data_IF_328286558243
#
_entry.id   IF_328286558243
#
_cell.length_a   1.000
_cell.length_b   1.000
_cell.length_c   1.000
_cell.angle_alpha   90.00
_cell.angle_beta   90.00
_cell.angle_gamma   90.00
#
_symmetry.space_group_name_H-M   'P 1'
#
loop_
_entity.id
_entity.type
_entity.pdbx_description
1 polymer ?
#
# COMPACT_ATOMS: atom_id res chain seq x y z
N UNK A 1 -31.22 -49.37 13.28
CA UNK A 1 -30.26 -49.02 12.41
C UNK A 1 -29.67 -47.37 12.64
N UNK A 2 -28.30 -47.23 13.26
CA UNK A 2 -27.58 -46.21 13.64
C UNK A 2 -27.43 -45.22 12.42
N UNK A 3 -27.78 -43.67 12.37
CA UNK A 3 -27.14 -42.90 11.64
C UNK A 3 -25.94 -42.75 12.21
N UNK A 4 -24.88 -42.74 11.95
CA UNK A 4 -23.52 -42.37 12.07
C UNK A 4 -23.50 -40.79 11.54
N UNK A 5 -23.13 -39.72 12.72
CA UNK A 5 -22.88 -38.80 12.18
C UNK A 5 -21.54 -38.64 11.55
N UNK A 6 -21.03 -38.32 10.84
CA UNK A 6 -19.92 -37.86 9.93
C UNK A 6 -19.78 -36.77 10.74
N UNK A 7 -19.48 -36.56 11.27
CA UNK A 7 -18.39 -35.09 12.04
C UNK A 7 -17.29 -35.01 11.60
N UNK A 8 -17.44 -34.76 10.23
CA UNK A 8 -15.96 -34.01 9.23
C UNK A 8 -15.24 -32.49 10.58
N UNK A 9 -14.37 -33.93 10.98
CA UNK A 9 -13.62 -33.02 11.74
C UNK A 9 -12.64 -31.73 11.44
N UNK A 10 -13.15 -30.58 11.30
CA UNK A 10 -13.10 -29.10 10.73
C UNK A 10 -11.69 -28.84 10.73
N UNK A 11 -10.43 -29.00 9.94
CA UNK A 11 -9.04 -28.70 10.06
C UNK A 11 -8.94 -27.53 10.57
N UNK A 12 -8.59 -27.53 11.64
CA UNK A 12 -7.93 -26.20 12.53
C UNK A 12 -7.23 -25.10 11.62
N UNK A 13 -8.24 -23.93 10.79
CA UNK A 13 -7.53 -22.64 10.00
C UNK A 13 -5.96 -22.37 10.92
N UNK A 14 -5.24 -22.62 9.73
CA UNK A 14 -3.88 -21.79 9.94
C UNK A 14 -4.17 -20.29 10.26
N UNK A 15 -3.36 -19.52 11.09
CA UNK A 15 -3.41 -18.24 11.64
C UNK A 15 -2.15 -17.61 10.81
N UNK A 16 -2.45 -16.27 10.22
CA UNK A 16 -1.42 -15.82 9.66
C UNK A 16 -1.31 -14.34 10.36
N UNK A 17 -0.17 -13.89 11.45
CA UNK A 17 -0.28 -12.44 11.55
C UNK A 17 0.85 -11.56 10.70
N UNK A 18 0.14 -10.72 10.35
CA UNK A 18 0.45 -9.61 9.16
C UNK A 18 0.93 -8.32 10.07
N UNK A 19 2.31 -7.96 9.78
CA UNK A 19 2.36 -7.03 10.72
C UNK A 19 3.13 -5.82 9.74
N UNK A 20 1.78 -4.30 9.53
CA UNK A 20 1.68 -3.57 8.61
C UNK A 20 0.77 -3.28 7.97
N UNK A 21 -0.54 -2.88 8.29
CA UNK A 21 -1.30 -2.37 7.42
C UNK A 21 -1.38 -1.24 5.96
N UNK A 22 -0.49 -1.18 5.70
CA UNK A 22 -0.20 -0.48 4.46
C UNK A 22 -0.28 -1.45 2.74
N UNK A 23 0.42 -0.74 1.66
CA UNK A 23 -0.60 -1.71 0.61
C UNK A 23 -0.34 -3.07 0.66
N UNK A 24 0.74 -3.56 0.67
CA UNK A 24 1.59 -4.85 0.95
C UNK A 24 0.83 -5.65 1.52
N UNK A 25 0.71 -5.20 3.00
CA UNK A 25 0.25 -5.62 4.04
C UNK A 25 -1.19 -6.29 4.18
N UNK A 26 -1.86 -4.98 3.15
CA UNK A 26 -3.48 -5.39 3.02
C UNK A 26 -3.91 -6.21 2.00
N UNK A 27 -3.00 -5.80 1.11
CA UNK A 27 -3.05 -6.88 -0.31
C UNK A 27 -2.90 -8.41 0.22
N UNK A 28 -1.57 -9.00 0.90
CA UNK A 28 -1.08 -10.04 1.19
C UNK A 28 -2.48 -10.88 2.08
N UNK A 29 -3.27 -9.77 3.45
CA UNK A 29 -4.29 -10.23 3.72
C UNK A 29 -5.60 -10.48 2.80
N UNK A 30 -6.19 -10.11 1.97
CA UNK A 30 -6.95 -10.81 1.07
C UNK A 30 -5.87 -11.85 0.05
N UNK A 31 -5.06 -11.91 -0.35
CA UNK A 31 -4.18 -13.03 -0.48
C UNK A 31 -4.38 -14.09 0.16
N UNK A 32 -4.08 -14.51 1.62
CA UNK A 32 -4.53 -15.45 2.54
C UNK A 32 -6.08 -15.77 2.94
N UNK A 33 -6.63 -14.37 3.04
CA UNK A 33 -8.47 -14.84 3.53
C UNK A 33 -8.91 -15.67 2.82
N UNK A 34 -8.77 -15.34 1.41
CA UNK A 34 -9.36 -16.40 0.50
C UNK A 34 -8.85 -17.73 0.04
N UNK A 35 -7.30 -17.92 0.47
CA UNK A 35 -6.92 -19.32 1.14
C UNK A 35 -7.54 -19.91 2.80
N UNK A 36 -8.32 -19.28 2.93
CA UNK A 36 -8.99 -20.07 3.61
C UNK A 36 -8.35 -19.71 5.22
N UNK A 37 -7.15 -19.24 5.46
CA UNK A 37 -6.26 -18.40 6.24
C UNK A 37 -7.12 -18.10 7.56
N UNK A 38 -7.03 -17.64 8.91
CA UNK A 38 -7.48 -16.68 9.54
C UNK A 38 -6.46 -15.79 9.65
N UNK A 39 -6.59 -14.55 8.79
CA UNK A 39 -5.58 -13.13 9.16
C UNK A 39 -6.02 -12.61 10.40
N UNK A 40 -4.89 -12.14 10.88
CA UNK A 40 -4.54 -11.21 11.66
C UNK A 40 -3.81 -9.94 11.52
N UNK A 41 -4.14 -8.70 10.91
CA UNK A 41 -3.14 -7.31 10.69
C UNK A 41 -3.24 -6.85 11.22
N UNK A 42 -1.98 -6.46 11.31
CA UNK A 42 -1.92 -5.61 12.79
C UNK A 42 -1.07 -3.99 12.01
N UNK A 43 -1.70 -2.73 12.17
CA UNK A 43 -1.55 -1.72 11.45
C UNK A 43 -0.87 -0.89 13.12
N UNK A 44 0.21 -0.30 13.05
CA UNK A 44 0.61 1.09 13.67
C UNK A 44 -0.25 2.00 14.00
N UNK A 45 -0.56 2.45 12.96
CA UNK A 45 -1.46 3.86 12.87
C UNK A 45 -2.70 3.75 13.14
N UNK A 46 -3.80 4.74 13.33
CA UNK A 46 -4.75 5.10 13.21
C UNK A 46 -5.12 4.67 11.82
N UNK A 47 -6.96 4.08 12.30
CA UNK A 47 -7.29 3.96 11.06
C UNK A 47 -8.09 5.20 9.70
N UNK A 48 -7.13 5.38 8.81
CA UNK A 48 -7.13 6.48 7.68
C UNK A 48 -8.82 6.62 7.16
N UNK A 49 -9.52 5.67 6.95
CA UNK A 49 -10.89 5.21 6.53
C UNK A 49 -11.68 6.75 7.64
N UNK A 50 -11.56 6.40 8.74
CA UNK A 50 -12.23 7.90 9.41
C UNK A 50 -11.88 9.52 9.35
N UNK A 51 -12.95 9.97 9.33
CA UNK A 51 -12.59 11.18 8.67
C UNK A 51 -12.07 11.97 10.20
N UNK A 52 -11.80 11.63 10.96
CA UNK A 52 -10.98 12.48 12.10
C UNK A 52 -9.65 12.12 11.94
N UNK A 53 -9.14 11.17 11.08
CA UNK A 53 -7.80 10.40 11.03
C UNK A 53 -7.39 10.98 9.58
N UNK A 54 -7.76 11.42 8.48
CA UNK A 54 -7.67 12.37 7.27
C UNK A 54 -6.62 13.46 7.65
N UNK A 55 -5.55 13.72 6.72
CA UNK A 55 -4.46 14.58 7.04
C UNK A 55 -3.55 14.47 8.24
N UNK A 56 -4.25 13.49 9.27
CA UNK A 56 -3.03 13.69 10.40
C UNK A 56 -1.34 12.82 10.15
N UNK A 57 -1.53 11.95 9.40
CA UNK A 57 -0.04 11.29 8.96
C UNK A 57 0.63 11.81 7.95
N UNK A 58 2.12 12.45 8.09
CA UNK A 58 2.85 12.84 6.73
C UNK A 58 3.03 10.91 6.14
N UNK A 59 2.26 11.51 4.93
CA UNK A 59 1.97 10.48 4.26
C UNK A 59 3.29 10.73 3.09
N UNK A 60 4.01 9.04 3.20
CA UNK A 60 5.56 9.24 1.91
C UNK A 60 4.69 9.30 0.50
N UNK A 61 4.25 10.67 0.27
CA UNK A 61 4.07 10.56 -1.89
C UNK A 61 2.30 10.43 -1.39
N UNK A 62 1.69 11.58 -1.86
CA UNK A 62 0.57 11.61 -2.61
C UNK A 62 0.00 10.33 -3.60
N UNK A 63 1.30 10.50 -4.62
CA UNK A 63 0.06 9.49 -5.61
C UNK A 63 1.62 8.60 -6.15
N UNK A 64 1.03 7.56 -6.57
CA UNK A 64 2.03 6.32 -7.09
C UNK A 64 1.49 5.99 -8.42
N UNK A 65 2.83 5.77 -9.08
CA UNK A 65 2.95 5.27 -10.39
C UNK A 65 2.32 3.37 -10.41
N UNK A 66 1.36 3.59 -10.75
CA UNK A 66 0.60 1.95 -11.05
C UNK A 66 1.15 1.48 -12.16
N UNK A 67 1.98 0.59 -12.45
CA UNK A 67 2.58 -0.53 -13.60
C UNK A 67 1.30 -1.42 -13.90
N UNK A 68 2.31 -2.57 -14.78
CA UNK A 68 1.32 -3.64 -15.26
C UNK A 68 1.70 -4.80 -14.01
N UNK A 69 2.74 -4.52 -13.16
CA UNK A 69 3.18 -6.05 -12.05
C UNK A 69 1.86 -5.26 -10.49
N UNK A 70 1.58 -4.30 -10.55
CA UNK A 70 0.97 -3.56 -9.51
C UNK A 70 -0.71 -3.56 -9.79
N UNK A 71 -1.43 -3.75 -11.25
CA UNK A 71 -2.87 -4.36 -11.63
C UNK A 71 -2.50 -5.65 -11.60
N UNK A 72 -1.38 -6.32 -12.27
CA UNK A 72 -1.36 -7.83 -12.16
C UNK A 72 -1.74 -8.30 -10.78
N UNK A 73 -1.11 -7.93 -9.44
CA UNK A 73 -1.16 -8.35 -8.65
C UNK A 73 -2.62 -8.33 -7.70
N UNK A 74 -3.15 -7.12 -8.21
CA UNK A 74 -4.66 -6.68 -7.59
C UNK A 74 -5.50 -7.30 -8.04
N UNK A 75 -5.30 -7.67 -9.47
CA UNK A 75 -6.36 -8.62 -10.71
C UNK A 75 -6.43 -9.93 -10.16
N UNK A 76 -5.52 -10.56 -9.61
CA UNK A 76 -5.05 -11.93 -9.07
C UNK A 76 -5.70 -12.29 -7.83
N UNK A 77 -5.45 -10.96 -7.17
CA UNK A 77 -6.61 -10.82 -5.67
C UNK A 77 -8.08 -10.53 -6.06
N UNK A 78 -8.60 -10.61 -7.33
CA UNK A 78 -9.98 -11.04 -7.60
C UNK A 78 -10.79 -9.24 -7.28
N UNK A 79 -11.75 -9.90 -6.91
CA UNK A 79 -13.09 -8.93 -6.48
C UNK A 79 -13.27 -7.15 -7.04
N UNK A 80 -12.63 -7.65 -8.49
CA UNK A 80 -12.97 -6.63 -9.64
C UNK A 80 -11.90 -5.31 -9.22
N UNK A 81 -10.54 -5.12 -8.50
CA UNK A 81 -9.85 -4.34 -7.61
C UNK A 81 -9.42 -3.57 -8.81
N UNK A 82 -8.67 -4.33 -9.92
CA UNK A 82 -8.39 -3.94 -10.91
C UNK A 82 -9.31 -3.07 -11.47
N UNK A 83 -10.28 -3.35 -12.28
CA UNK A 83 -11.24 -2.41 -12.62
C UNK A 83 -11.89 -1.37 -11.75
N UNK A 84 -12.29 -1.59 -10.37
CA UNK A 84 -12.64 -0.60 -9.59
C UNK A 84 -11.53 0.63 -9.74
N UNK A 85 -9.93 0.06 -9.26
CA UNK A 85 -9.12 1.47 -9.63
C UNK A 85 -8.99 2.01 -10.94
N UNK A 86 -8.92 1.18 -11.96
CA UNK A 86 -8.52 1.71 -13.79
C UNK A 86 -9.89 2.60 -13.92
N UNK A 87 -11.12 2.34 -13.74
CA UNK A 87 -12.07 3.36 -13.76
C UNK A 87 -11.53 4.25 -12.76
N UNK A 88 -10.94 4.58 -12.08
CA UNK A 88 -10.74 5.77 -11.04
C UNK A 88 -9.63 6.76 -11.31
N UNK A 89 -7.98 6.27 -11.79
CA UNK A 89 -7.41 6.37 -11.87
C UNK A 89 -6.73 7.37 -13.29
N UNK A 90 -5.80 7.81 -12.99
CA UNK A 90 -5.68 8.92 -14.90
C UNK A 90 -4.41 7.82 -15.69
N UNK A 91 -4.88 7.54 -16.72
CA UNK A 91 -3.40 7.03 -17.23
C UNK A 91 -2.48 8.18 -17.86
N UNK A 92 -1.38 7.90 -17.61
CA UNK A 92 0.16 8.61 -18.03
C UNK A 92 0.75 7.77 -19.15
N UNK A 93 0.08 8.16 -20.33
CA UNK A 93 0.53 7.70 -21.80
C UNK A 93 2.02 8.04 -21.84
N UNK A 94 2.84 8.81 -21.69
CA UNK A 94 4.16 8.96 -22.20
C UNK A 94 4.46 9.50 -20.43
N UNK A 95 6.20 10.00 -21.27
CA UNK A 95 6.83 11.35 -20.10
C UNK A 95 6.93 12.43 -20.68
N UNK A 96 6.05 13.98 -19.99
CA UNK A 96 6.62 15.12 -20.57
C UNK A 96 7.93 15.70 -20.14
N UNK A 97 8.66 15.43 -20.88
CA UNK A 97 10.24 16.36 -20.75
C UNK A 97 10.67 17.93 -20.76
N UNK A 98 10.36 18.38 -19.65
CA UNK A 98 10.64 20.05 -19.45
C UNK A 98 12.20 20.98 -19.70
N UNK A 99 12.71 20.61 -20.71
CA UNK A 99 14.69 20.78 -20.97
C UNK A 99 14.39 21.57 -20.74
N UNK A 100 14.07 23.15 -20.40
CA UNK A 100 14.61 24.47 -19.73
C UNK A 100 13.97 25.02 -21.31
N UNK A 101 13.71 26.57 -21.18
CA UNK A 101 13.52 27.41 -22.05
C UNK A 101 12.47 27.55 -22.30
N UNK A 102 11.05 26.91 -21.43
CA UNK A 102 9.81 26.51 -21.73
C UNK A 102 9.83 25.58 -23.14
N UNK A 103 11.00 24.78 -23.26
CA UNK A 103 10.49 23.55 -24.43
C UNK A 103 10.33 22.56 -23.86
N UNK A 104 9.34 21.74 -24.57
CA UNK A 104 8.74 20.37 -24.10
C UNK A 104 8.69 18.94 -25.19
N UNK A 105 9.06 18.14 -24.98
CA UNK A 105 9.51 16.86 -25.47
C UNK A 105 8.55 15.87 -24.55
N UNK A 106 7.24 15.20 -25.57
CA UNK A 106 7.14 14.01 -25.16
C UNK A 106 7.52 12.84 -25.43
N UNK A 107 7.60 12.40 -24.32
CA UNK A 107 8.73 10.56 -24.99
C UNK A 107 7.05 9.65 -24.53
N UNK A 108 6.63 8.85 -25.23
CA UNK A 108 5.93 7.47 -25.19
C UNK A 108 6.12 6.46 -24.22
N UNK A 109 5.78 6.22 -23.33
CA UNK A 109 6.04 4.54 -22.78
C UNK A 109 6.59 3.40 -23.19
N UNK A 110 5.57 3.35 -24.17
CA UNK A 110 5.61 2.02 -25.31
C UNK A 110 5.50 2.88 -26.74
N UNK A 111 5.28 1.73 -27.47
CA UNK A 111 4.90 1.03 -29.20
C UNK A 111 3.15 1.41 -28.81
N UNK A 112 2.65 0.64 -28.26
CA UNK A 112 1.23 0.16 -28.24
C UNK A 112 0.78 0.28 -27.42
N UNK A 113 -0.06 1.47 -26.81
CA UNK A 113 -0.75 2.13 -26.03
C UNK A 113 -1.01 1.75 -24.26
N UNK A 114 0.70 1.68 -24.26
CA UNK A 114 1.06 1.26 -23.27
C UNK A 114 1.10 2.27 -21.69
N UNK A 115 0.30 1.75 -20.80
CA UNK A 115 -0.14 3.50 -20.03
C UNK A 115 0.46 2.82 -18.46
N UNK A 116 1.11 3.77 -17.52
CA UNK A 116 1.53 3.50 -16.28
C UNK A 116 0.08 4.73 -15.74
N UNK A 117 -0.08 4.83 -14.50
CA UNK A 117 -1.40 4.79 -13.57
C UNK A 117 -1.00 5.54 -12.73
N UNK A 118 -1.32 7.22 -12.59
CA UNK A 118 -1.42 7.65 -11.19
C UNK A 118 -3.01 7.07 -10.33
N UNK A 119 -2.49 6.76 -9.54
CA UNK A 119 -3.22 6.77 -8.31
C UNK A 119 -2.69 7.00 -7.01
N UNK A 120 -3.79 7.74 -6.50
CA UNK A 120 -3.39 8.14 -4.78
C UNK A 120 -3.38 6.82 -3.88
N UNK A 121 -2.48 7.59 -3.32
CA UNK A 121 -2.02 6.26 -2.27
C UNK A 121 -2.99 5.91 -1.24
N UNK A 122 -3.86 7.03 -0.46
CA UNK A 122 -4.90 6.75 0.56
C UNK A 122 -6.02 6.39 -0.23
N UNK A 123 -6.23 6.46 -1.16
CA UNK A 123 -7.79 5.62 -2.09
C UNK A 123 -7.03 4.19 -1.99
N UNK A 124 -6.02 3.76 -2.64
CA UNK A 124 -5.74 2.67 -2.94
C UNK A 124 -5.53 1.95 -1.82
N UNK A 125 -5.23 2.43 -0.81
CA UNK A 125 -5.22 1.50 0.97
C UNK A 125 -6.45 1.82 1.48
N UNK A 126 -7.42 2.89 1.55
CA UNK A 126 -8.78 2.42 1.60
C UNK A 126 -9.62 1.25 0.75
N UNK A 127 -9.33 1.67 -0.20
CA UNK A 127 -9.74 0.49 -1.07
C UNK A 127 -9.82 -1.14 -0.80
N UNK A 128 -8.20 -0.78 -0.59
CA UNK A 128 -8.18 -2.75 0.26
C UNK A 128 -7.94 -2.94 1.37
N UNK A 129 -8.04 -1.72 2.44
CA UNK A 129 -8.98 -2.00 4.06
C UNK A 129 -10.76 -2.36 4.30
N UNK A 130 -11.33 -1.94 2.97
CA UNK A 130 -12.46 -1.96 2.62
C UNK A 130 -12.93 -3.24 2.04
N UNK A 131 -12.32 -3.63 1.41
CA UNK A 131 -11.95 -5.20 0.53
C UNK A 131 -11.62 -6.60 1.38
N UNK A 132 -11.02 -5.88 2.22
CA UNK A 132 -10.73 -7.29 3.12
C UNK A 132 -11.40 -7.30 4.77
N UNK A 133 -11.79 -6.30 4.99
CA UNK A 133 -13.08 -6.01 6.09
C UNK A 133 -13.91 -7.23 6.07
N UNK A 134 -14.81 -7.00 5.13
CA UNK A 134 -16.00 -8.01 5.34
C UNK A 134 -15.56 -9.39 5.46
N UNK A 135 -14.20 -9.73 5.11
CA UNK A 135 -14.08 -11.14 5.32
C UNK A 135 -14.07 -11.77 7.08
N UNK A 136 -15.12 -12.60 6.86
CA UNK A 136 -15.41 -12.93 8.62
C UNK A 136 -14.16 -13.83 9.17
N UNK A 137 -12.60 -14.13 8.33
CA UNK A 137 -11.83 -14.89 7.96
C UNK A 137 -10.83 -13.65 8.67
N UNK A 138 -10.91 -12.60 8.38
CA UNK A 138 -9.73 -11.15 8.86
C UNK A 138 -10.66 -10.21 9.48
N UNK A 139 -9.27 -9.85 10.56
CA UNK A 139 -9.36 -9.00 11.58
C UNK A 139 -8.22 -8.30 11.29
N UNK A 140 -8.52 -7.24 11.62
CA UNK A 140 -7.48 -5.75 11.09
C UNK A 140 -7.79 -5.06 12.64
N UNK A 141 -6.54 -4.66 13.17
CA UNK A 141 -5.83 -4.42 14.97
C UNK A 141 -5.51 -2.79 14.39
N UNK A 142 -5.68 -1.58 14.53
CA UNK A 142 -4.98 -0.54 14.22
C UNK A 142 -4.49 0.28 15.66
N UNK A 143 -3.35 1.06 15.82
CA UNK A 143 -2.67 1.33 16.97
C UNK A 143 -2.40 0.71 17.56
N UNK A 144 -1.96 -0.45 16.52
CA UNK A 144 -0.81 -2.04 17.72
C UNK A 144 0.32 -1.62 16.90
N UNK A 145 1.48 -1.23 17.60
CA UNK A 145 2.87 -1.16 17.68
C UNK A 145 3.47 -2.63 18.13
N UNK A 146 4.20 -2.94 17.14
CA UNK A 146 5.13 -4.08 17.37
C UNK A 146 6.50 -3.90 18.32
N UNK A 147 6.72 -4.71 19.23
CA UNK A 147 7.47 -4.73 20.12
C UNK A 147 8.35 -5.83 20.15
N UNK A 148 7.92 -7.00 19.88
CA UNK A 148 8.63 -8.07 20.22
C UNK A 148 8.20 -9.25 19.84
N UNK A 149 8.84 -9.92 18.77
CA UNK A 149 8.46 -11.42 17.89
C UNK A 149 9.42 -12.03 18.86
N UNK A 150 8.65 -13.27 19.23
CA UNK A 150 9.33 -14.60 19.24
C UNK A 150 9.37 -15.73 18.29
N UNK A 151 10.33 -15.92 17.24
CA UNK A 151 9.48 -16.77 15.59
C UNK A 151 9.51 -18.16 15.87
N UNK A 152 10.31 -18.61 17.05
CA UNK A 152 10.28 -20.08 17.56
C UNK A 152 8.74 -20.53 17.70
N UNK A 153 8.09 -19.28 18.67
CA UNK A 153 7.21 -19.71 19.36
C UNK A 153 5.70 -19.04 18.74
N UNK A 154 6.19 -18.68 17.49
CA UNK A 154 5.17 -17.64 16.94
C UNK A 154 4.46 -16.85 17.69
N UNK A 155 5.44 -16.30 18.78
CA UNK A 155 4.32 -15.09 19.50
C UNK A 155 4.93 -13.80 19.13
N UNK A 156 3.95 -13.21 19.21
CA UNK A 156 3.91 -11.56 18.97
C UNK A 156 3.54 -10.54 20.42
N UNK A 157 4.41 -9.78 20.08
CA UNK A 157 4.00 -8.74 21.62
C UNK A 157 3.87 -7.23 20.80
N UNK A 158 2.61 -6.54 20.73
CA UNK A 158 1.97 -5.57 20.41
C UNK A 158 2.12 -4.47 21.81
N UNK A 159 2.51 -3.09 21.70
CA UNK A 159 1.95 -2.29 22.57
C UNK A 159 0.55 -1.67 21.64
N UNK A 160 -0.31 -1.58 22.35
CA UNK A 160 -1.47 -0.85 22.12
C UNK A 160 -1.50 0.67 22.32
N UNK A 161 -1.08 1.53 21.15
CA UNK A 161 -1.31 3.08 21.43
C UNK A 161 -1.86 4.06 22.24
N UNK A 162 -2.95 3.25 22.16
CA UNK A 162 -4.27 4.23 22.86
C UNK A 162 -4.24 4.18 24.24
N UNK A 163 -3.76 3.04 24.88
CA UNK A 163 -4.01 2.73 26.25
C UNK A 163 -2.72 2.48 27.00
N UNK A 164 -1.63 2.07 26.18
CA UNK A 164 -0.12 1.73 26.93
C UNK A 164 -0.01 0.54 26.86
N UNK A 165 -1.10 -0.67 26.69
CA UNK A 165 -0.97 -2.23 27.25
C UNK A 165 -0.41 -2.56 26.34
N UNK A 166 0.11 -3.61 26.58
CA UNK A 166 1.18 -4.67 25.93
C UNK A 166 0.10 -5.65 25.79
N UNK A 167 -0.39 -6.55 24.53
CA UNK A 167 -1.43 -7.30 23.97
C UNK A 167 -0.39 -8.52 23.09
N UNK A 168 -0.79 -9.63 23.28
CA UNK A 168 0.03 -10.87 22.87
C UNK A 168 -0.94 -11.41 22.18
N UNK A 169 -0.20 -11.91 20.55
CA UNK A 169 -0.79 -12.82 20.02
C UNK A 169 0.04 -13.76 19.52
N UNK A 170 -0.79 -14.93 19.17
CA UNK A 170 -0.33 -16.30 18.71
C UNK A 170 -0.40 -16.98 17.01
N UNK A 171 0.66 -16.83 16.64
CA UNK A 171 0.51 -17.03 15.00
C UNK A 171 1.44 -18.28 14.82
N UNK A 172 0.71 -19.33 13.85
CA UNK A 172 1.19 -20.18 12.94
C UNK A 172 2.51 -19.38 11.53
N UNK A 173 2.10 -18.11 11.30
CA UNK A 173 2.54 -17.63 9.72
C UNK A 173 2.98 -16.27 10.38
N UNK A 174 4.21 -15.52 9.96
CA UNK A 174 4.35 -14.39 10.52
C UNK A 174 4.77 -13.59 9.64
N UNK A 175 4.11 -12.50 8.91
CA UNK A 175 4.65 -11.61 7.88
C UNK A 175 5.45 -10.42 8.21
N UNK A 176 6.29 -9.94 7.60
CA UNK A 176 6.55 -8.19 7.82
C UNK A 176 5.99 -7.31 6.73
N UNK A 177 5.53 -7.05 6.80
CA UNK A 177 4.92 -5.76 5.60
C UNK A 177 5.16 -4.57 6.37
N UNK A 178 5.95 -4.10 7.45
CA UNK A 178 5.17 -3.03 8.16
C UNK A 178 6.71 -1.70 7.65
N UNK A 179 6.88 -2.22 6.59
CA UNK A 179 7.93 -1.18 5.34
C UNK A 179 9.66 -0.82 5.43
N UNK A 180 9.93 0.13 5.34
CA UNK A 180 11.66 0.03 5.17
C UNK A 180 12.02 0.24 6.76
N UNK A 181 11.58 1.07 7.76
CA UNK A 181 12.12 0.77 8.52
C UNK A 181 11.14 -0.43 9.74
N UNK A 182 11.55 -1.91 9.54
CA UNK A 182 10.77 -2.47 9.67
C UNK A 182 11.65 -3.22 10.81
N UNK A 183 10.14 -3.12 12.43
CA UNK A 183 10.94 -3.82 12.58
C UNK A 183 10.92 -5.45 12.98
N UNK A 184 10.04 -6.41 12.28
CA UNK A 184 10.17 -7.91 11.84
C UNK A 184 11.79 -7.90 10.88
N UNK A 185 12.32 -7.21 10.22
CA UNK A 185 13.22 -7.25 9.85
C UNK A 185 14.10 -7.29 10.49
N UNK A 186 14.19 -5.79 11.97
CA UNK A 186 15.82 -5.82 12.58
C UNK A 186 15.66 -7.12 13.47
N UNK A 187 14.24 -7.60 13.89
CA UNK A 187 14.36 -8.53 14.65
C UNK A 187 14.87 -10.14 14.23
N UNK A 188 14.60 -10.23 12.73
CA UNK A 188 15.02 -11.65 12.24
C UNK A 188 16.56 -11.45 12.26
N UNK A 189 16.84 -10.37 11.74
CA UNK A 189 18.41 -9.89 11.80
C UNK A 189 19.20 -10.62 13.00
N UNK A 190 18.98 -10.54 14.34
CA UNK A 190 19.25 -11.06 15.29
C UNK A 190 19.43 -12.79 15.76
N UNK A 191 18.28 -13.28 15.12
CA UNK A 191 18.06 -14.79 15.13
C UNK A 191 18.34 -15.66 13.67
N UNK A 192 19.13 -15.06 12.62
CA UNK A 192 19.18 -15.48 11.65
C UNK A 192 20.33 -15.19 11.16
N UNK A 193 21.25 -16.36 10.17
CA UNK A 193 22.26 -15.34 9.66
C UNK A 193 21.89 -14.70 7.51
N UNK A 194 22.20 -13.22 7.98
CA UNK A 194 21.27 -12.33 6.94
C UNK A 194 21.91 -11.64 6.93
N UNK A 195 22.58 -11.55 5.49
CA UNK A 195 23.16 -10.44 4.75
C UNK A 195 22.22 -9.00 5.32
N UNK A 196 22.52 -7.70 5.72
CA UNK A 196 21.97 -6.02 5.58
C UNK A 196 22.71 -5.62 5.38
N UNK A 197 22.73 -4.51 4.39
CA UNK A 197 23.23 -2.97 3.87
C UNK A 197 21.69 -2.42 4.14
N UNK A 198 22.24 -1.17 4.68
CA UNK A 198 21.58 0.19 4.57
C UNK A 198 22.29 1.38 3.99
N UNK A 199 21.87 1.63 3.17
CA UNK A 199 22.66 3.26 2.66
C UNK A 199 21.16 4.47 2.58
N UNK A 200 22.07 5.53 2.82
CA UNK A 200 21.08 6.73 2.73
C UNK A 200 21.62 7.22 1.92
N UNK A 201 21.04 7.92 0.58
CA UNK A 201 21.16 8.56 -0.82
C UNK A 201 21.10 9.71 -0.57
N UNK A 202 21.88 10.96 -1.01
CA UNK A 202 22.30 12.21 -0.90
C UNK A 202 21.23 12.73 -1.41
N UNK A 203 20.28 12.42 -2.12
CA UNK A 203 19.09 13.16 -2.31
C UNK A 203 17.75 13.48 -1.33
N UNK A 204 17.15 14.38 -1.13
CA UNK A 204 15.84 14.07 -0.34
C UNK A 204 14.80 14.31 -1.31
N UNK A 205 13.21 14.46 -1.33
CA UNK A 205 12.54 14.83 -1.29
C UNK A 205 11.40 15.82 -0.91
N UNK A 206 10.92 17.28 -1.69
CA UNK A 206 9.59 17.96 -0.88
C UNK A 206 8.32 17.57 -2.24
N UNK A 207 7.40 17.65 -1.44
CA UNK A 207 6.37 17.83 -2.06
C UNK A 207 5.67 18.94 -2.53
N UNK A 208 5.05 19.50 -4.00
CA UNK A 208 4.75 20.72 -4.28
C UNK A 208 3.14 20.26 -4.54
N UNK A 209 2.46 21.62 -4.50
CA UNK A 209 0.92 21.26 -5.43
C UNK A 209 0.81 22.28 -6.38
N UNK A 210 0.40 21.84 -7.70
CA UNK A 210 0.68 22.70 -9.36
C UNK A 210 -1.30 22.67 -8.86
N UNK A 211 -1.94 24.07 -8.58
CA UNK A 211 -3.54 23.80 -8.30
C UNK A 211 -4.01 24.04 -9.72
N UNK A 212 -5.06 23.42 -10.31
CA UNK A 212 -5.79 23.64 -11.38
C UNK A 212 -5.99 24.68 -12.02
N UNK A 213 -6.10 25.02 -12.90
CA UNK A 213 -6.17 26.28 -13.69
C UNK A 213 -7.82 26.60 -13.57
N UNK A 214 -8.41 27.60 -13.83
CA UNK A 214 -9.87 28.02 -13.91
C UNK A 214 -9.99 28.45 -15.45
N UNK A 215 -10.89 27.95 -16.20
CA UNK A 215 -11.07 28.31 -17.99
C UNK A 215 -11.99 29.50 -17.93
N UNK A 216 -12.25 30.41 -18.86
CA UNK A 216 -13.13 31.59 -19.22
C UNK A 216 -14.86 31.55 -18.43
N UNK A 217 -15.56 30.08 -18.34
CA UNK A 217 -16.71 29.65 -17.89
C UNK A 217 -16.28 29.15 -16.34
N UNK A 218 -15.14 29.52 -15.28
CA UNK A 218 -15.36 29.39 -14.51
C UNK A 218 -15.17 28.02 -13.98
N UNK A 219 -14.86 26.89 -15.00
CA UNK A 219 -14.76 25.27 -14.86
C UNK A 219 -12.83 25.54 -14.76
N UNK A 220 -12.99 24.68 -13.15
CA UNK A 220 -11.52 23.76 -12.96
C UNK A 220 -11.13 22.75 -14.23
N UNK A 221 -9.97 23.09 -14.63
CA UNK A 221 -9.52 22.14 -15.59
C UNK A 221 -7.86 21.74 -15.08
N UNK A 222 -7.24 20.88 -15.67
CA UNK A 222 -5.73 20.57 -15.26
C UNK A 222 -5.20 21.46 -15.81
N UNK A 223 -3.73 22.76 -15.15
CA UNK A 223 -3.05 23.58 -15.76
C UNK A 223 -1.68 22.70 -16.47
N UNK A 224 -1.60 21.42 -17.15
CA UNK A 224 -0.60 20.51 -17.83
C UNK A 224 -1.04 19.42 -18.73
N UNK A 225 -0.84 19.01 -19.48
CA UNK A 225 -1.14 18.04 -20.04
C UNK A 225 -1.18 16.52 -19.09
N UNK A 226 -2.91 16.23 -18.10
CA UNK A 226 -2.90 15.02 -17.40
C UNK A 226 -2.68 13.83 -18.19
N UNK A 227 -2.09 13.46 -19.49
CA UNK A 227 -1.82 12.15 -19.88
C UNK A 227 -0.60 11.82 -19.73
N UNK A 228 0.43 12.41 -19.16
CA UNK A 228 1.91 12.49 -19.14
C UNK A 228 2.34 12.65 -17.37
N UNK A 229 3.85 11.45 -17.10
CA UNK A 229 4.47 12.46 -16.37
C UNK A 229 5.34 13.14 -16.35
N UNK A 230 5.30 14.73 -15.92
CA UNK A 230 6.10 15.42 -16.42
C UNK A 230 7.21 15.28 -15.56
N UNK A 231 8.18 15.67 -16.28
CA UNK A 231 9.94 15.50 -15.54
C UNK A 231 11.04 16.93 -15.78
N UNK A 232 11.38 17.43 -14.73
CA UNK A 232 12.43 18.57 -15.03
C UNK A 232 13.45 18.39 -14.71
N UNK A 233 13.86 17.87 -15.66
CA UNK A 233 15.22 17.41 -15.06
C UNK A 233 16.53 18.32 -14.88
N UNK A 234 17.57 18.56 -13.89
CA UNK A 234 18.53 19.55 -13.73
C UNK A 234 19.49 18.73 -13.41
N UNK A 235 20.90 18.87 -13.12
CA UNK A 235 21.83 18.01 -13.18
C UNK A 235 21.69 17.25 -11.56
N UNK A 236 21.71 18.52 -10.50
CA UNK A 236 22.06 18.42 -8.97
C UNK A 236 20.53 18.31 -8.38
N UNK A 237 19.15 18.15 -8.93
CA UNK A 237 18.11 18.02 -8.71
C UNK A 237 16.90 17.54 -10.01
N UNK A 238 15.91 17.18 -9.42
CA UNK A 238 14.78 16.46 -10.50
C UNK A 238 13.23 17.14 -9.87
N UNK A 239 13.04 17.09 -11.00
CA UNK A 239 11.49 17.49 -10.23
C UNK A 239 10.55 16.69 -11.11
N UNK A 240 9.02 15.95 -10.86
CA UNK A 240 8.56 15.19 -10.87
C UNK A 240 6.94 15.93 -10.98
N UNK A 241 6.34 15.53 -11.97
CA UNK A 241 4.96 15.47 -11.70
C UNK A 241 3.71 14.44 -11.68
N UNK A 242 2.37 13.91 -10.80
CA UNK A 242 1.87 13.61 -10.98
C UNK A 242 0.34 14.03 -11.41
N UNK A 243 -0.79 13.36 -12.08
CA UNK A 243 -2.35 14.37 -12.18
C UNK A 243 -2.68 13.76 -11.18
N UNK A 244 -3.56 14.66 -10.30
CA UNK A 244 -4.66 14.13 -9.76
C UNK A 244 -5.98 14.30 -10.25
N UNK A 245 -7.14 13.94 -9.56
CA UNK A 245 -8.34 14.22 -9.92
C UNK A 245 -8.96 14.98 -9.19
#
# INVERSE_FOLDING_TARGET
MSHSNDSQLAIPKRRVAIVGGGLVGTLAALYFAQRGWNVELFEKRRDLRLPENKGSVPQRSINLALSTRGISALSKAGLDLDDSILGTVIPMRGRMIHAGEGKLKSQPYGNSHENIYSVEREFLLELLLNTAEPFSNVKIFFQHRLKRCNFDAGILEFENIENGKMVQYTADLIVGADGAYSTVRNQLMHIVNMDYQQEYIPHAYRELTIPPKVNENGKREFAMDFNHLHIWPRHKFMMIALPNK
#
